data_IF_053548668342
#
_entry.id   IF_053548668342
#
_cell.length_a   1.000
_cell.length_b   1.000
_cell.length_c   1.000
_cell.angle_alpha   90.00
_cell.angle_beta   90.00
_cell.angle_gamma   90.00
#
_symmetry.space_group_name_H-M   'P 1'
#
loop_
_entity.id
_entity.type
_entity.pdbx_description
1 polymer ?
#
# COMPACT_ATOMS: atom_id res chain seq x y z
N UNK A 1 -56.59 -4.06 13.02
CA UNK A 1 -55.47 -4.19 11.24
C UNK A 1 -55.10 -2.85 11.20
N UNK A 2 -54.15 -2.63 11.59
CA UNK A 2 -53.44 -0.87 11.31
C UNK A 2 -52.15 -1.30 10.20
N UNK A 3 -52.10 -1.10 9.01
CA UNK A 3 -51.30 -1.30 7.80
C UNK A 3 -50.18 0.16 8.06
N UNK A 4 -49.17 -0.55 8.73
CA UNK A 4 -47.89 -0.03 8.55
C UNK A 4 -47.34 0.26 7.57
N UNK A 5 -47.64 2.06 7.35
CA UNK A 5 -46.66 2.63 5.82
C UNK A 5 -45.30 2.18 5.77
N UNK A 6 -44.28 1.71 5.40
CA UNK A 6 -42.85 1.70 5.25
C UNK A 6 -42.52 2.86 4.30
N UNK A 7 -42.28 3.95 4.81
CA UNK A 7 -41.63 4.91 4.01
C UNK A 7 -40.22 4.52 3.67
N UNK A 8 -39.75 3.88 2.23
CA UNK A 8 -38.75 3.86 1.81
C UNK A 8 -38.19 4.90 1.04
N UNK A 9 -37.57 5.70 1.48
CA UNK A 9 -36.95 7.06 1.26
C UNK A 9 -35.79 6.56 -0.19
N UNK A 10 -36.03 6.01 -0.96
CA UNK A 10 -34.72 5.96 -2.07
C UNK A 10 -34.65 7.16 -2.69
N UNK A 11 -33.48 7.93 -1.69
CA UNK A 11 -32.53 8.94 -2.92
C UNK A 11 -31.75 7.96 -4.09
N UNK A 12 -32.79 8.63 -4.78
CA UNK A 12 -31.70 8.31 -6.53
C UNK A 12 -30.69 8.10 -6.61
N UNK A 13 -29.79 8.89 -6.17
CA UNK A 13 -28.46 9.81 -6.63
C UNK A 13 -27.10 9.51 -5.64
N UNK A 14 -27.07 9.10 -4.60
CA UNK A 14 -25.85 9.12 -3.59
C UNK A 14 -25.35 7.85 -3.01
N UNK A 15 -24.18 7.18 -3.55
CA UNK A 15 -23.85 6.35 -2.88
C UNK A 15 -23.79 6.55 -0.93
N UNK A 16 -23.97 5.63 -0.59
CA UNK A 16 -23.51 5.27 0.97
C UNK A 16 -22.64 4.63 0.82
N UNK A 17 -21.72 5.38 2.13
CA UNK A 17 -20.71 4.45 2.43
C UNK A 17 -20.67 3.95 3.89
N UNK A 18 -20.79 2.90 4.08
CA UNK A 18 -21.01 1.96 5.27
C UNK A 18 -19.72 0.93 5.85
N UNK A 19 -18.97 0.96 6.81
CA UNK A 19 -18.11 1.03 7.39
C UNK A 19 -18.21 0.15 8.66
N UNK A 20 -17.71 -1.15 9.05
CA UNK A 20 -17.41 -1.74 10.41
C UNK A 20 -15.46 -0.91 10.93
N UNK A 21 -15.57 -0.52 12.21
CA UNK A 21 -14.16 -0.45 12.60
C UNK A 21 -13.77 -1.10 13.76
N UNK A 22 -13.41 -1.58 14.19
CA UNK A 22 -12.88 -2.04 15.76
C UNK A 22 -11.61 -1.30 16.58
N UNK A 23 -12.26 -1.21 17.06
CA UNK A 23 -11.20 0.01 18.30
C UNK A 23 -10.93 -0.61 19.87
N UNK A 24 -9.49 -0.96 20.40
CA UNK A 24 -9.97 -1.29 21.60
C UNK A 24 -10.82 -2.86 21.70
N UNK A 25 -10.67 -3.81 20.89
CA UNK A 25 -12.11 -4.80 20.51
C UNK A 25 -13.00 -4.19 21.14
N UNK A 26 -14.12 -3.35 20.82
CA UNK A 26 -14.98 -2.46 20.81
C UNK A 26 -15.28 -1.93 18.80
N UNK A 27 -16.75 -2.45 18.68
CA UNK A 27 -17.30 -2.37 17.10
C UNK A 27 -18.15 -1.42 17.13
N UNK A 28 -17.64 -0.21 15.87
CA UNK A 28 -18.27 0.86 15.90
C UNK A 28 -18.82 0.74 14.69
N UNK A 29 -19.69 1.01 13.99
CA UNK A 29 -20.35 1.40 13.04
C UNK A 29 -20.22 2.74 12.46
N UNK A 30 -20.06 3.10 11.11
CA UNK A 30 -19.34 4.39 10.47
C UNK A 30 -20.26 4.34 8.98
N UNK A 31 -21.19 5.30 9.34
CA UNK A 31 -21.60 5.34 8.21
C UNK A 31 -21.69 7.21 7.25
N UNK A 32 -21.41 7.40 5.87
CA UNK A 32 -21.48 8.56 5.57
C UNK A 32 -22.78 8.42 4.55
N UNK A 33 -23.43 9.89 4.85
CA UNK A 33 -24.76 9.90 4.15
C UNK A 33 -24.85 11.79 3.55
N UNK A 34 -24.96 11.52 1.96
CA UNK A 34 -25.37 12.88 1.28
C UNK A 34 -26.99 13.77 1.74
N UNK A 35 -26.82 14.60 2.49
CA UNK A 35 -28.58 15.48 3.06
C UNK A 35 -28.91 15.93 1.81
N UNK A 36 -28.74 16.01 0.65
CA UNK A 36 -28.94 16.50 -0.64
C UNK A 36 -28.44 17.69 -1.17
N UNK A 37 -29.24 18.30 -2.44
CA UNK A 37 -29.02 19.38 -3.08
C UNK A 37 -29.12 20.58 -2.51
N UNK A 38 -30.52 20.21 -1.49
CA UNK A 38 -30.93 21.62 -0.94
C UNK A 38 -30.43 22.37 0.12
N UNK A 39 -29.69 21.27 1.36
CA UNK A 39 -28.95 21.29 2.03
C UNK A 39 -27.29 21.42 1.84
N UNK A 40 -26.83 20.57 0.90
CA UNK A 40 -25.52 20.82 0.03
C UNK A 40 -24.69 20.31 1.55
N UNK A 41 -24.53 19.08 1.94
CA UNK A 41 -24.14 18.74 3.59
C UNK A 41 -23.97 17.09 3.27
N UNK A 42 -22.66 17.05 3.26
CA UNK A 42 -22.15 15.17 3.78
C UNK A 42 -22.22 15.25 5.12
N UNK A 43 -22.80 14.12 5.20
CA UNK A 43 -22.79 13.78 6.97
C UNK A 43 -22.48 12.58 7.25
N UNK A 44 -21.18 12.38 8.35
CA UNK A 44 -20.66 11.68 9.10
C UNK A 44 -20.80 11.08 10.19
N UNK A 45 -21.45 9.83 10.65
CA UNK A 45 -21.90 9.64 11.53
C UNK A 45 -21.31 8.18 12.39
N UNK A 46 -20.73 8.06 13.35
CA UNK A 46 -19.85 7.07 13.89
C UNK A 46 -20.93 6.46 15.21
N UNK A 47 -21.16 5.17 15.14
CA UNK A 47 -22.30 4.46 16.06
C UNK A 47 -21.29 3.60 17.00
N UNK A 48 -22.14 3.49 18.35
CA UNK A 48 -21.82 2.14 19.08
C UNK A 48 -22.95 1.94 19.30
N UNK A 49 -23.20 0.85 19.41
CA UNK A 49 -25.01 0.00 20.07
C UNK A 49 -25.79 0.69 19.30
N UNK A 50 -25.81 1.89 18.25
CA UNK A 50 -27.29 2.41 17.62
C UNK A 50 -27.08 3.71 18.16
N UNK A 51 -26.23 4.15 18.99
CA UNK A 51 -25.95 5.78 19.27
C UNK A 51 -24.96 6.44 18.57
N UNK A 52 -25.02 7.67 18.08
CA UNK A 52 -24.20 8.46 17.84
C UNK A 52 -22.79 8.87 18.68
N UNK A 53 -22.03 8.26 18.75
CA UNK A 53 -20.57 8.76 19.18
C UNK A 53 -19.63 9.87 18.77
N UNK A 54 -19.92 10.07 17.27
CA UNK A 54 -19.47 10.72 16.53
C UNK A 54 -19.71 11.00 15.54
N UNK A 55 -19.82 12.99 14.67
CA UNK A 55 -20.56 12.98 13.74
C UNK A 55 -19.64 14.52 13.39
N UNK A 56 -19.64 13.98 11.89
CA UNK A 56 -19.09 15.62 11.08
C UNK A 56 -19.84 15.84 10.28
N UNK A 57 -19.66 17.10 9.69
CA UNK A 57 -20.53 17.28 8.72
C UNK A 57 -19.18 18.14 7.75
N UNK A 58 -19.93 17.74 6.38
CA UNK A 58 -18.91 19.08 5.14
C UNK A 58 -19.85 19.56 4.53
N UNK A 59 -20.03 21.15 4.33
CA UNK A 59 -20.81 21.43 3.29
C UNK A 59 -20.26 21.63 1.71
N UNK A 60 -20.94 21.42 0.76
CA UNK A 60 -20.33 20.95 -0.35
C UNK A 60 -20.97 22.25 -1.33
N UNK A 61 -21.82 23.26 -1.20
CA UNK A 61 -22.48 24.12 -1.78
C UNK A 61 -21.39 24.58 -3.59
N UNK A 62 -20.08 24.89 -2.80
CA UNK A 62 -18.97 25.51 -3.48
C UNK A 62 -18.93 24.73 -5.26
N UNK A 63 -19.62 23.12 -4.88
CA UNK A 63 -19.51 22.17 -6.01
C UNK A 63 -20.77 22.24 -6.92
N UNK A 64 -21.63 22.49 -6.54
CA UNK A 64 -22.63 22.24 -6.91
C UNK A 64 -23.11 23.17 -8.19
N UNK A 65 -22.24 24.20 -8.83
CA UNK A 65 -22.14 24.70 -9.82
C UNK A 65 -21.05 24.20 -11.09
N UNK A 66 -20.57 23.15 -10.73
CA UNK A 66 -19.11 22.17 -11.72
C UNK A 66 -19.62 21.27 -12.49
N UNK A 67 -19.50 21.39 -13.17
CA UNK A 67 -19.79 20.26 -14.42
C UNK A 67 -19.55 19.03 -14.37
N UNK A 68 -19.08 18.44 -13.28
CA UNK A 68 -17.94 17.20 -12.86
C UNK A 68 -18.78 17.21 -11.21
N UNK A 69 -19.62 17.84 -11.12
CA UNK A 69 -21.11 17.56 -9.60
C UNK A 69 -20.77 15.80 -9.46
N UNK A 70 -21.35 15.21 -10.25
CA UNK A 70 -21.93 14.03 -10.00
C UNK A 70 -20.78 13.18 -10.16
N UNK A 71 -19.59 13.42 -10.32
CA UNK A 71 -18.23 12.36 -10.29
C UNK A 71 -17.34 13.31 -9.01
N UNK A 72 -17.58 14.21 -8.49
CA UNK A 72 -16.57 15.00 -7.31
C UNK A 72 -17.55 14.63 -6.02
N UNK A 73 -18.72 14.80 -6.45
CA UNK A 73 -19.57 14.17 -5.04
C UNK A 73 -19.30 12.76 -4.48
N UNK A 74 -19.06 12.05 -4.75
CA UNK A 74 -18.88 10.78 -4.18
C UNK A 74 -17.40 10.49 -3.87
N UNK A 75 -16.47 11.21 -4.33
CA UNK A 75 -15.27 11.04 -4.26
C UNK A 75 -14.54 12.12 -3.17
N UNK A 76 -15.37 13.07 -2.41
CA UNK A 76 -15.64 13.51 -1.66
C UNK A 76 -16.37 13.34 -0.45
N UNK A 77 -17.31 12.12 -0.60
CA UNK A 77 -17.70 11.69 0.37
C UNK A 77 -16.74 10.49 0.87
N UNK A 78 -16.77 9.97 0.34
CA UNK A 78 -15.20 8.73 0.42
C UNK A 78 -14.22 9.04 1.10
N UNK A 79 -13.61 10.75 0.73
CA UNK A 79 -12.90 11.35 1.35
C UNK A 79 -13.06 11.07 2.88
N UNK A 80 -14.28 12.17 3.04
CA UNK A 80 -14.91 12.29 4.25
C UNK A 80 -14.58 11.05 4.87
N UNK A 81 -15.77 9.91 4.34
CA UNK A 81 -15.88 8.71 5.51
C UNK A 81 -14.41 8.16 5.54
N UNK A 82 -13.63 8.14 5.41
CA UNK A 82 -11.77 7.98 4.95
C UNK A 82 -11.24 8.63 6.71
N UNK A 83 -11.67 9.85 6.56
CA UNK A 83 -10.38 10.76 7.43
C UNK A 83 -11.14 11.01 8.44
N UNK A 84 -12.54 10.52 8.58
CA UNK A 84 -13.36 10.58 9.58
C UNK A 84 -13.05 9.33 10.39
N UNK A 85 -13.21 7.98 9.89
CA UNK A 85 -12.44 6.85 10.38
C UNK A 85 -11.34 7.01 10.89
N UNK A 86 -10.34 7.54 10.72
CA UNK A 86 -9.06 8.03 10.76
C UNK A 86 -9.07 8.57 11.68
N UNK A 87 -9.49 9.81 12.09
CA UNK A 87 -9.83 10.73 13.28
C UNK A 87 -10.37 10.48 14.41
N UNK A 88 -11.41 9.45 13.95
CA UNK A 88 -12.12 8.45 15.57
C UNK A 88 -11.19 7.67 16.45
N UNK A 89 -10.59 6.85 15.34
CA UNK A 89 -9.61 6.24 15.71
C UNK A 89 -8.24 6.73 16.56
N UNK A 90 -7.65 7.67 16.00
CA UNK A 90 -6.70 8.66 16.38
C UNK A 90 -7.37 8.93 17.71
N UNK A 91 -8.40 9.42 18.02
CA UNK A 91 -9.16 10.70 19.11
C UNK A 91 -9.41 9.33 20.38
N UNK A 92 -10.14 7.84 19.98
CA UNK A 92 -10.41 6.54 20.81
C UNK A 92 -8.86 6.25 21.07
N UNK A 93 -7.71 5.67 20.59
CA UNK A 93 -6.48 5.42 21.05
C UNK A 93 -5.83 6.67 21.19
N UNK A 94 -5.88 7.73 22.22
CA UNK A 94 -5.16 8.39 22.50
C UNK A 94 -3.93 9.35 21.96
N UNK A 95 -4.26 8.93 20.74
CA UNK A 95 -3.66 9.54 19.95
C UNK A 95 -2.55 8.50 19.21
N UNK A 96 -2.58 7.41 19.65
CA UNK A 96 -1.71 6.23 19.04
C UNK A 96 -2.15 6.13 17.92
N UNK A 97 -0.68 6.17 16.85
CA UNK A 97 -0.79 5.49 15.97
C UNK A 97 -1.81 4.43 15.29
N UNK A 98 -2.03 3.87 14.72
CA UNK A 98 -2.30 2.83 13.79
C UNK A 98 -1.49 1.95 13.15
N UNK A 99 -0.84 1.01 13.35
CA UNK A 99 -0.73 0.25 12.24
C UNK A 99 -0.30 0.50 10.60
N UNK A 100 -1.64 0.21 9.98
CA UNK A 100 -2.12 1.26 8.63
C UNK A 100 -1.56 2.91 8.24
N UNK A 101 -1.48 3.16 9.63
CA UNK A 101 -0.91 4.96 9.46
C UNK A 101 0.77 4.74 9.29
N UNK A 102 1.20 3.89 9.77
CA UNK A 102 2.62 4.00 10.19
C UNK A 102 3.45 3.14 8.90
N UNK A 103 2.26 2.60 7.99
CA UNK A 103 2.66 1.66 6.73
C UNK A 103 2.45 3.05 5.44
N UNK A 104 1.70 3.94 5.44
CA UNK A 104 0.67 4.63 4.63
C UNK A 104 2.26 5.47 4.57
N UNK A 105 2.24 5.94 6.04
CA UNK A 105 3.60 7.17 6.35
C UNK A 105 5.02 6.93 5.56
N UNK A 106 5.72 5.31 5.54
CA UNK A 106 7.23 4.49 5.15
C UNK A 106 6.68 4.49 3.82
N UNK A 107 5.12 4.33 3.37
CA UNK A 107 5.21 4.01 2.05
C UNK A 107 5.25 5.32 1.38
N UNK A 108 4.72 6.93 1.87
CA UNK A 108 4.85 8.13 1.37
C UNK A 108 6.28 8.28 1.84
N UNK A 109 7.08 8.07 2.26
CA UNK A 109 8.26 8.36 2.77
C UNK A 109 9.21 8.36 1.66
N UNK A 110 9.30 6.70 1.44
CA UNK A 110 9.91 5.82 0.06
C UNK A 110 9.58 6.08 -1.16
N UNK A 111 8.09 7.02 -1.74
CA UNK A 111 7.91 7.64 -2.66
C UNK A 111 8.50 8.58 -3.18
N UNK A 112 8.88 9.61 -1.64
CA UNK A 112 9.23 10.80 -2.02
C UNK A 112 10.77 10.61 -1.76
N UNK A 113 11.54 9.57 -1.93
CA UNK A 113 13.12 9.19 -1.84
C UNK A 113 13.72 9.09 -0.49
N UNK A 114 12.85 9.24 0.37
CA UNK A 114 13.12 9.80 1.81
C UNK A 114 13.51 8.91 2.64
N UNK A 115 14.47 7.72 2.50
CA UNK A 115 14.55 5.96 3.41
C UNK A 115 14.87 6.32 4.57
N UNK A 116 15.59 7.73 5.17
CA UNK A 116 15.91 7.73 6.50
C UNK A 116 14.93 8.10 7.42
N UNK A 117 13.83 8.66 7.18
CA UNK A 117 13.19 8.70 7.74
C UNK A 117 11.98 8.23 7.64
N UNK A 118 11.83 7.12 6.29
CA UNK A 118 11.12 5.90 6.65
C UNK A 118 11.68 4.42 7.40
N UNK A 119 12.97 5.06 7.43
CA UNK A 119 13.52 4.02 8.73
C UNK A 119 13.16 4.43 10.00
N UNK A 120 13.35 5.58 10.25
CA UNK A 120 12.70 6.04 11.77
C UNK A 120 11.66 5.90 12.32
N UNK A 121 10.62 5.93 11.00
CA UNK A 121 8.88 5.83 11.46
C UNK A 121 8.34 4.30 11.76
N UNK A 122 9.51 3.65 10.61
CA UNK A 122 9.52 2.18 10.50
C UNK A 122 9.48 1.36 12.30
N UNK A 123 10.66 1.80 12.73
CA UNK A 123 11.52 1.27 13.77
C UNK A 123 10.30 1.79 15.00
N UNK A 124 10.01 3.12 14.90
CA UNK A 124 8.65 3.16 16.02
C UNK A 124 7.44 2.50 15.87
N UNK A 125 7.30 2.24 14.65
CA UNK A 125 5.98 0.98 14.19
C UNK A 125 6.30 0.20 14.81
N UNK A 126 7.49 -0.88 15.09
CA UNK A 126 8.09 -1.83 15.38
C UNK A 126 8.24 -2.18 16.46
N UNK A 127 8.44 -0.87 17.41
CA UNK A 127 8.21 -1.12 19.02
C UNK A 127 6.82 -1.49 19.31
N UNK A 128 6.09 -1.06 18.67
CA UNK A 128 4.77 -1.63 18.63
C UNK A 128 4.01 -2.68 18.64
N UNK A 129 4.20 -3.01 17.22
CA UNK A 129 3.87 -3.72 16.45
C UNK A 129 5.13 -5.34 16.14
N UNK A 130 5.92 -5.50 16.58
CA UNK A 130 6.95 -6.13 16.34
C UNK A 130 7.05 -7.16 15.68
N UNK A 131 6.24 -8.07 15.84
CA UNK A 131 5.58 -9.17 14.93
C UNK A 131 4.54 -8.85 13.38
N UNK A 132 4.84 -7.50 13.19
CA UNK A 132 3.84 -7.33 12.11
C UNK A 132 4.90 -7.91 10.59
N UNK A 133 4.14 -8.85 9.99
CA UNK A 133 5.12 -8.86 8.78
C UNK A 133 5.12 -8.28 7.43
N UNK A 134 4.71 -7.09 7.51
CA UNK A 134 4.29 -5.48 6.65
C UNK A 134 5.38 -4.78 7.04
N UNK A 135 5.22 -4.21 8.40
CA UNK A 135 6.26 -3.72 8.98
C UNK A 135 7.61 -4.40 8.97
N UNK A 136 8.21 -5.60 9.28
CA UNK A 136 9.62 -6.56 8.83
C UNK A 136 9.65 -6.07 7.41
N UNK A 137 8.74 -7.13 6.53
CA UNK A 137 9.31 -6.79 5.16
C UNK A 137 9.61 -5.51 4.63
N UNK A 138 9.09 -4.37 4.70
CA UNK A 138 9.56 -3.03 5.05
C UNK A 138 10.87 -2.76 5.58
N UNK A 139 11.15 -3.17 6.87
CA UNK A 139 12.53 -3.02 7.59
C UNK A 139 13.78 -3.61 6.80
N UNK A 140 13.34 -5.26 6.33
CA UNK A 140 13.90 -5.90 5.77
C UNK A 140 14.98 -5.24 4.88
N UNK A 141 13.34 -4.62 4.06
CA UNK A 141 14.54 -3.41 2.67
C UNK A 141 15.46 -2.47 3.09
N UNK A 142 14.50 -1.65 4.21
CA UNK A 142 15.18 -0.59 4.55
C UNK A 142 16.39 -0.62 4.94
N UNK A 143 16.86 -2.26 5.78
CA UNK A 143 18.03 -2.02 6.58
C UNK A 143 19.00 -2.44 5.52
N UNK A 144 18.98 -2.80 4.18
CA UNK A 144 19.88 -2.99 3.23
C UNK A 144 19.98 -1.69 2.62
N UNK A 145 18.86 -1.36 2.06
CA UNK A 145 19.12 -0.07 1.56
C UNK A 145 19.45 1.31 2.13
N UNK A 146 19.45 1.83 3.71
CA UNK A 146 19.34 2.70 4.59
C UNK A 146 21.04 2.33 5.46
N UNK A 147 21.00 1.65 5.62
CA UNK A 147 21.79 1.18 6.80
C UNK A 147 23.19 -0.09 6.28
N UNK A 148 23.09 0.14 5.42
CA UNK A 148 23.97 -0.66 4.31
C UNK A 148 24.17 -2.20 4.71
N UNK A 149 23.48 -2.75 5.15
CA UNK A 149 23.63 -4.09 5.87
C UNK A 149 22.24 -5.40 5.11
N UNK A 150 22.82 -5.62 3.90
CA UNK A 150 21.79 -6.25 2.81
C UNK A 150 21.63 -7.84 3.42
N UNK A 151 22.58 -8.39 4.03
CA UNK A 151 22.99 -9.66 4.85
C UNK A 151 21.88 -9.54 5.85
N UNK A 152 21.79 -8.95 6.37
CA UNK A 152 20.62 -9.44 7.44
C UNK A 152 19.24 -9.02 7.20
N UNK A 153 19.15 -7.90 6.09
CA UNK A 153 17.78 -7.24 5.12
C UNK A 153 17.22 -7.95 4.39
N UNK A 154 18.06 -8.98 3.64
CA UNK A 154 17.64 -10.06 2.91
C UNK A 154 17.17 -10.86 3.86
N UNK A 155 17.67 -11.84 5.07
CA UNK A 155 17.07 -12.83 6.03
C UNK A 155 16.03 -12.25 6.62
N UNK A 156 16.08 -10.94 7.21
CA UNK A 156 14.28 -10.67 7.52
C UNK A 156 13.57 -10.77 6.18
N UNK A 157 13.32 -10.09 4.95
CA UNK A 157 12.61 -10.52 4.11
C UNK A 157 12.14 -12.32 3.92
N UNK A 158 13.18 -12.69 3.58
CA UNK A 158 12.85 -14.32 3.21
C UNK A 158 11.75 -14.59 4.37
N UNK A 159 12.68 -14.51 5.75
CA UNK A 159 12.10 -15.11 7.12
C UNK A 159 10.75 -14.73 6.44
N UNK A 160 10.30 -13.45 6.82
CA UNK A 160 8.95 -13.25 6.96
C UNK A 160 7.75 -13.62 5.68
N UNK A 161 8.53 -13.18 4.49
CA UNK A 161 7.51 -14.29 3.48
C UNK A 161 7.58 -15.62 3.70
N UNK A 162 8.73 -16.03 4.10
CA UNK A 162 8.21 -17.72 4.72
C UNK A 162 6.88 -17.92 5.39
N UNK A 163 6.95 -17.00 6.56
CA UNK A 163 6.32 -16.67 7.84
C UNK A 163 4.66 -16.25 7.19
N UNK A 164 4.64 -15.70 6.24
CA UNK A 164 3.71 -15.06 5.40
C UNK A 164 2.74 -16.20 5.05
N UNK A 165 3.21 -17.56 3.90
CA UNK A 165 3.04 -17.99 3.43
C UNK A 165 2.70 -19.51 4.44
N UNK A 166 3.39 -19.87 5.67
CA UNK A 166 3.22 -20.22 6.33
C UNK A 166 2.04 -20.50 7.26
N UNK A 167 1.74 -18.68 7.84
CA UNK A 167 0.55 -18.49 8.97
C UNK A 167 -0.72 -18.23 8.12
N UNK A 168 -0.89 -17.76 6.42
CA UNK A 168 -1.85 -17.40 5.99
C UNK A 168 -2.00 -18.61 4.72
N UNK A 169 -1.86 -19.74 4.88
CA UNK A 169 -1.63 -20.30 3.44
C UNK A 169 -2.84 -20.48 2.28
N UNK A 170 -4.11 -19.47 2.64
CA UNK A 170 -4.98 -19.10 1.94
C UNK A 170 -5.15 -17.66 1.65
N UNK A 171 -5.49 -16.85 0.68
CA UNK A 171 -6.04 -15.56 0.92
C UNK A 171 -4.19 -14.50 1.01
N UNK A 172 -3.01 -15.33 1.22
CA UNK A 172 -2.04 -14.26 1.15
C UNK A 172 -1.55 -13.69 -0.17
N UNK A 173 -1.86 -14.87 -1.18
CA UNK A 173 -1.54 -14.13 -1.95
C UNK A 173 -1.57 -12.69 -2.88
N UNK A 174 -2.25 -12.03 -2.24
CA UNK A 174 -2.54 -10.69 -2.83
C UNK A 174 -1.47 -9.78 -1.89
N UNK A 175 -0.98 -10.04 -0.72
CA UNK A 175 0.10 -9.97 -0.40
C UNK A 175 1.71 -9.93 -1.12
N UNK A 176 2.00 -11.07 -1.40
CA UNK A 176 3.02 -11.20 -2.61
C UNK A 176 3.82 -10.39 -3.04
N UNK A 177 3.20 -9.50 -3.94
CA UNK A 177 3.48 -8.47 -4.67
C UNK A 177 4.66 -7.79 -4.19
N UNK A 178 3.96 -6.87 -2.43
CA UNK A 178 5.05 -6.00 -1.43
C UNK A 178 6.10 -7.07 -1.54
N UNK A 179 5.98 -8.20 -0.83
CA UNK A 179 7.00 -8.71 -0.12
C UNK A 179 8.19 -8.90 -1.14
N UNK A 180 7.52 -9.76 -2.17
CA UNK A 180 8.16 -9.92 -3.42
C UNK A 180 9.16 -8.32 -3.92
N UNK A 181 8.14 -7.06 -3.66
CA UNK A 181 9.20 -6.35 -4.10
C UNK A 181 10.14 -5.33 -2.87
N UNK A 182 9.64 -5.68 -1.75
CA UNK A 182 10.97 -5.73 -0.85
C UNK A 182 11.77 -6.76 -0.81
N UNK A 183 12.31 -7.71 -0.86
CA UNK A 183 12.81 -9.06 -0.62
C UNK A 183 13.96 -8.53 -2.16
N UNK A 184 13.20 -8.21 -3.29
CA UNK A 184 14.07 -8.09 -4.31
C UNK A 184 15.02 -7.01 -4.50
N UNK A 185 13.97 -5.64 -4.00
CA UNK A 185 14.98 -4.50 -3.64
C UNK A 185 15.90 -4.76 -2.46
N UNK A 186 15.76 -5.56 -1.73
CA UNK A 186 16.74 -5.64 -0.74
C UNK A 186 17.89 -6.72 -1.47
N UNK A 187 18.01 -7.62 -2.19
CA UNK A 187 18.78 -8.60 -3.27
C UNK A 187 19.29 -7.29 -3.89
N UNK A 188 18.58 -6.54 -4.33
CA UNK A 188 19.30 -5.33 -5.29
C UNK A 188 20.89 -4.59 -4.89
N UNK A 189 20.22 -4.49 -3.52
CA UNK A 189 21.24 -3.90 -2.88
C UNK A 189 22.75 -4.85 -2.08
N UNK A 190 22.27 -6.07 -1.94
CA UNK A 190 23.03 -6.84 -1.27
C UNK A 190 24.13 -7.33 -2.73
N UNK A 191 23.71 -6.62 -4.53
CA UNK A 191 24.07 -6.76 -5.70
C UNK A 191 23.80 -8.40 -5.88
N UNK A 192 22.94 -9.12 -5.84
CA UNK A 192 22.25 -9.94 -6.11
C UNK A 192 21.01 -10.23 -6.87
N UNK A 193 21.91 -9.76 -8.34
CA UNK A 193 20.80 -9.16 -9.03
C UNK A 193 19.94 -10.31 -9.83
N UNK A 194 20.51 -11.54 -10.05
CA UNK A 194 19.97 -12.93 -10.65
C UNK A 194 18.29 -12.50 -9.27
N UNK A 195 18.60 -13.22 -7.94
CA UNK A 195 18.13 -13.52 -6.77
C UNK A 195 16.77 -12.36 -7.22
N UNK A 196 17.16 -10.76 -7.03
CA UNK A 196 16.26 -9.82 -7.44
C UNK A 196 15.33 -10.24 -8.49
N UNK A 197 15.84 -10.67 -9.88
CA UNK A 197 14.89 -10.96 -11.08
C UNK A 197 13.87 -11.85 -10.80
N UNK A 198 14.35 -12.61 -9.99
CA UNK A 198 13.26 -14.24 -9.68
C UNK A 198 12.39 -13.41 -8.83
N UNK A 199 12.86 -12.77 -7.43
CA UNK A 199 11.76 -12.15 -6.48
C UNK A 199 10.95 -11.58 -7.17
N UNK A 200 11.49 -10.40 -8.25
CA UNK A 200 10.43 -9.76 -8.72
C UNK A 200 9.03 -10.27 -9.98
N UNK A 201 9.99 -11.15 -10.51
CA UNK A 201 8.75 -12.60 -11.71
C UNK A 201 8.19 -12.93 -10.27
N UNK A 202 8.53 -13.76 -9.20
CA UNK A 202 7.67 -14.23 -8.48
C UNK A 202 6.50 -13.42 -8.07
N UNK A 203 6.49 -12.29 -7.81
CA UNK A 203 5.28 -10.77 -7.23
C UNK A 203 4.82 -10.55 -9.22
N UNK A 204 5.20 -10.50 -9.78
CA UNK A 204 4.69 -10.59 -10.94
C UNK A 204 3.45 -11.57 -11.34
N UNK A 205 3.42 -12.91 -10.47
CA UNK A 205 2.91 -13.72 -10.96
C UNK A 205 1.52 -13.91 -10.64
N UNK A 206 1.43 -13.07 -8.85
CA UNK A 206 0.56 -12.46 -8.76
C UNK A 206 -0.57 -11.29 -9.07
N UNK A 207 0.56 -10.20 -9.32
CA UNK A 207 -0.06 -9.11 -10.17
C UNK A 207 0.56 -8.55 -11.19
N UNK A 208 0.27 -9.08 -12.53
CA UNK A 208 1.05 -8.70 -13.39
C UNK A 208 1.70 -7.72 -13.73
N UNK A 209 0.33 -6.31 -13.20
CA UNK A 209 0.55 -4.77 -13.55
C UNK A 209 0.96 -4.32 -12.60
N UNK A 210 1.97 -4.51 -11.42
CA UNK A 210 2.38 -4.04 -10.38
C UNK A 210 3.54 -3.02 -11.14
N UNK A 211 3.33 -1.95 -10.82
CA UNK A 211 3.72 -0.91 -11.30
C UNK A 211 5.37 -0.79 -10.50
N UNK A 212 5.56 -1.14 -9.26
CA UNK A 212 6.58 -0.50 -8.57
C UNK A 212 7.41 -1.79 -9.05
N UNK A 213 7.27 -3.36 -9.15
CA UNK A 213 7.59 -4.23 -9.60
C UNK A 213 8.64 -3.63 -11.15
N UNK A 214 7.43 -3.69 -11.62
CA UNK A 214 7.81 -3.27 -12.90
C UNK A 214 8.92 -2.22 -13.40
N UNK A 215 8.86 -1.39 -12.26
CA UNK A 215 9.89 0.25 -12.07
C UNK A 215 11.43 -0.69 -11.79
N UNK A 216 11.28 -1.33 -10.68
CA UNK A 216 12.44 -1.94 -10.49
C UNK A 216 13.03 -2.99 -11.32
N UNK A 217 12.43 -3.42 -12.19
CA UNK A 217 13.13 -4.33 -13.04
C UNK A 217 13.38 -3.71 -14.26
N UNK A 218 12.52 -2.77 -14.89
CA UNK A 218 13.78 -1.14 -15.79
C UNK A 218 14.55 -1.31 -15.40
N UNK A 219 14.92 -0.75 -14.14
CA UNK A 219 16.18 -0.15 -13.53
C UNK A 219 17.44 -1.29 -13.23
N UNK A 220 16.88 -2.65 -13.39
CA UNK A 220 18.25 -3.63 -13.39
C UNK A 220 18.45 -3.90 -15.05
N UNK A 221 17.53 -3.25 -15.38
CA UNK A 221 17.89 -2.90 -17.60
C UNK A 221 17.51 -4.43 -18.13
N UNK A 222 16.97 -4.07 -19.75
CA UNK A 222 17.13 -5.41 -20.00
C UNK A 222 18.27 -6.09 -20.23
N UNK A 223 18.58 -7.43 -19.99
CA UNK A 223 19.96 -7.81 -20.37
C UNK A 223 19.63 -7.77 -22.53
N UNK A 224 20.55 -6.89 -22.82
CA UNK A 224 20.84 -6.86 -24.17
C UNK A 224 20.86 -8.38 -24.82
N UNK A 225 20.53 -8.43 -26.04
CA UNK A 225 21.03 -10.09 -26.72
C UNK A 225 21.73 -10.25 -26.96
N UNK A 226 22.71 -11.39 -26.58
CA UNK A 226 23.92 -11.70 -26.86
C UNK A 226 24.57 -11.35 -28.21
N UNK A 227 25.59 -10.95 -28.63
CA UNK A 227 26.38 -10.69 -29.88
C UNK A 227 26.46 -11.44 -30.39
N UNK A 228 26.42 -13.26 -29.71
CA UNK A 228 26.62 -13.81 -30.88
C UNK A 228 25.17 -15.07 -30.33
N UNK A 229 24.33 -15.02 -31.06
CA UNK A 229 22.92 -15.94 -30.50
C UNK A 229 22.63 -17.22 -30.54
N UNK A 230 23.81 -17.49 -31.12
CA UNK A 230 24.33 -19.08 -31.26
C UNK A 230 25.11 -19.85 -30.45
N UNK A 231 25.93 -18.89 -29.52
CA UNK A 231 27.07 -19.32 -28.42
C UNK A 231 25.90 -18.67 -27.26
N UNK A 232 25.96 -19.88 -26.01
CA UNK A 232 25.50 -20.00 -25.05
C UNK A 232 26.28 -18.78 -24.48
N UNK A 233 25.55 -17.62 -23.97
CA UNK A 233 25.87 -16.28 -22.96
C UNK A 233 26.90 -16.83 -21.82
N UNK A 234 27.07 -17.89 -21.41
CA UNK A 234 28.16 -18.35 -20.35
C UNK A 234 29.65 -18.44 -21.02
N UNK A 235 29.77 -18.29 -22.41
CA UNK A 235 30.83 -18.62 -22.89
C UNK A 235 31.65 -17.32 -22.95
N UNK A 236 33.04 -17.59 -22.91
CA UNK A 236 33.92 -16.50 -21.99
C UNK A 236 34.17 -15.53 -23.50
N UNK A 237 33.82 -15.92 -24.90
CA UNK A 237 33.70 -14.86 -26.09
C UNK A 237 32.37 -14.21 -26.30
N UNK A 238 30.80 -14.34 -25.90
CA UNK A 238 30.06 -13.77 -25.56
C UNK A 238 30.59 -12.66 -24.12
N UNK A 239 31.10 -12.79 -23.24
CA UNK A 239 31.86 -11.80 -22.13
C UNK A 239 32.54 -11.31 -22.34
N UNK A 240 33.59 -11.77 -23.13
CA UNK A 240 34.53 -10.23 -23.48
C UNK A 240 33.78 -9.63 -24.73
N UNK A 241 33.24 -10.19 -25.54
CA UNK A 241 32.96 -9.17 -26.66
C UNK A 241 31.84 -8.32 -26.46
N UNK A 242 30.94 -8.67 -25.09
CA UNK A 242 30.22 -7.91 -24.74
C UNK A 242 30.79 -6.67 -24.15
N UNK A 243 31.94 -7.17 -23.02
CA UNK A 243 32.35 -5.99 -22.37
C UNK A 243 33.58 -5.03 -23.38
N UNK A 244 33.84 -5.11 -24.34
CA UNK A 244 34.66 -4.55 -25.15
C UNK A 244 34.12 -3.64 -25.72
N UNK A 245 32.54 -3.87 -26.46
CA UNK A 245 31.99 -2.79 -27.51
C UNK A 245 30.74 -2.00 -26.29
N UNK A 246 30.81 -2.59 -25.26
CA UNK A 246 30.16 -1.50 -24.01
C UNK A 246 30.92 -0.68 -23.59
N UNK A 247 32.68 -0.51 -23.73
CA UNK A 247 33.41 0.32 -23.25
C UNK A 247 33.91 1.41 -24.03
N UNK A 248 32.97 1.51 -25.21
CA UNK A 248 33.19 2.29 -26.66
C UNK A 248 32.02 3.30 -26.63
N UNK A 249 30.94 2.63 -25.93
CA UNK A 249 29.89 3.58 -25.90
C UNK A 249 29.66 4.87 -24.71
N UNK A 250 30.60 4.99 -23.68
CA UNK A 250 30.35 5.95 -22.46
C UNK A 250 31.32 6.51 -23.08
N UNK A 251 31.70 7.22 -23.74
CA UNK A 251 32.62 8.96 -24.39
C UNK A 251 31.39 9.17 -24.85
#
# INVERSE_FOLDING_TARGET
MESKSEIRVTSKHSPEFSSNITVDDIIYHVQTEDLGIKTCTIVTNVYLKGEIVHKRKSDYSHLTKLKDFDVRLPSLMEKQHKSTIDQFIAEKSGGKKLKSQYLEEVQHLLRKGNGKSAMVSLRHALEKFPDDLFLLSYYGYLLAAVENNPKEGIKICEDTLKTLKTSMPLGSEFFYPVFYLNLGRAYVKGNKRRDAVLAFQEGLKNDPENRDILREMQKLGTRKKPLLPFISRSNLINKYLGKLLYKSSTK
#
